data_IF_616897592434
#
_entry.id   IF_616897592434
#
_cell.length_a   1.000
_cell.length_b   1.000
_cell.length_c   1.000
_cell.angle_alpha   90.00
_cell.angle_beta   90.00
_cell.angle_gamma   90.00
#
_symmetry.space_group_name_H-M   'P 1'
#
loop_
_entity.id
_entity.type
_entity.pdbx_description
1 polymer ?
#
# COMPACT_ATOMS: atom_id res chain seq x y z
N UNK A 1 20.46 18.03 -1.34
CA UNK A 1 21.84 16.82 -1.65
C UNK A 1 23.01 17.72 -2.95
N UNK A 2 22.04 17.90 -4.35
CA UNK A 2 23.02 18.52 -4.97
C UNK A 2 23.46 20.07 -4.92
N UNK A 3 22.97 20.58 -4.07
CA UNK A 3 23.22 22.34 -3.90
C UNK A 3 24.39 21.71 -2.74
N UNK A 4 24.84 20.90 -1.63
CA UNK A 4 25.66 20.83 -0.56
C UNK A 4 26.86 19.60 -0.89
N UNK A 5 26.80 18.97 -2.38
CA UNK A 5 27.61 18.07 -2.87
C UNK A 5 28.36 19.53 -3.73
N UNK A 6 27.88 20.28 -4.83
CA UNK A 6 28.37 21.32 -5.23
C UNK A 6 29.13 22.23 -4.58
N UNK A 7 28.71 22.80 -3.29
CA UNK A 7 29.45 23.17 -2.11
C UNK A 7 30.44 22.90 -1.90
N UNK A 8 30.34 21.31 -1.33
CA UNK A 8 31.40 20.54 -0.91
C UNK A 8 32.58 20.88 -2.30
N UNK A 9 32.18 20.51 -3.20
CA UNK A 9 33.33 20.21 -4.27
C UNK A 9 33.98 21.62 -4.57
N UNK A 10 33.34 22.89 -4.56
CA UNK A 10 34.03 24.09 -4.99
C UNK A 10 34.47 24.66 -3.62
N UNK A 11 34.42 24.03 -2.71
CA UNK A 11 35.85 24.43 -1.78
C UNK A 11 36.13 23.08 -1.37
N UNK A 12 36.92 22.27 -2.26
CA UNK A 12 37.52 21.33 -2.18
C UNK A 12 37.61 19.97 -1.17
N UNK A 13 36.08 20.17 -0.38
CA UNK A 13 36.21 19.15 0.67
C UNK A 13 35.00 18.21 -0.31
N UNK A 14 35.49 17.73 -1.26
CA UNK A 14 35.03 16.42 -2.02
C UNK A 14 34.73 15.09 -0.97
N UNK A 15 35.43 14.62 -0.46
CA UNK A 15 35.16 13.59 0.68
C UNK A 15 34.06 13.71 1.67
N UNK A 16 34.20 14.92 2.22
CA UNK A 16 32.79 15.08 3.32
C UNK A 16 31.84 15.33 2.55
N UNK A 17 31.43 15.69 1.26
CA UNK A 17 30.13 15.99 0.38
C UNK A 17 30.42 14.57 -0.05
N UNK A 18 30.96 13.61 -0.63
CA UNK A 18 30.80 11.95 -1.21
C UNK A 18 30.28 11.25 0.51
N UNK A 19 30.55 11.68 1.64
CA UNK A 19 30.18 10.67 2.74
C UNK A 19 28.62 11.00 3.24
N UNK A 20 28.52 12.40 2.88
CA UNK A 20 26.87 12.86 2.62
C UNK A 20 25.72 12.30 1.75
N UNK A 21 26.57 12.37 0.68
CA UNK A 21 25.75 11.80 -0.18
C UNK A 21 25.94 9.65 0.03
N UNK A 22 26.47 9.23 0.51
CA UNK A 22 26.28 8.13 0.80
C UNK A 22 25.06 7.79 2.30
N UNK A 23 25.54 8.94 2.87
CA UNK A 23 24.64 8.54 4.07
C UNK A 23 23.03 8.85 3.71
N UNK A 24 23.04 9.62 3.27
CA UNK A 24 21.18 10.35 2.84
C UNK A 24 21.04 9.61 1.74
N UNK A 25 21.54 9.01 0.68
CA UNK A 25 21.30 7.44 -0.32
C UNK A 25 21.09 6.28 0.63
N UNK A 26 21.75 5.70 1.85
CA UNK A 26 21.27 5.05 2.50
C UNK A 26 20.13 4.83 3.22
N UNK A 27 19.74 6.40 3.89
CA UNK A 27 18.83 7.31 4.75
C UNK A 27 17.82 6.82 3.01
N UNK A 28 17.31 7.52 2.47
CA UNK A 28 16.27 7.63 1.34
C UNK A 28 16.02 5.95 1.29
N UNK A 29 16.99 4.62 0.46
CA UNK A 29 16.70 3.55 0.70
C UNK A 29 16.10 2.87 1.73
N UNK A 30 16.77 2.78 3.22
CA UNK A 30 16.08 2.95 4.57
C UNK A 30 14.29 2.63 4.39
N UNK A 31 13.82 4.48 3.91
CA UNK A 31 12.73 4.86 4.26
C UNK A 31 12.07 4.15 2.75
N UNK A 32 12.45 3.91 2.30
CA UNK A 32 11.87 3.71 0.87
C UNK A 32 11.03 2.13 1.25
N UNK A 33 12.28 1.27 1.44
CA UNK A 33 12.08 -0.08 2.14
C UNK A 33 10.68 -0.39 3.16
N UNK A 34 10.96 0.85 4.13
CA UNK A 34 10.03 1.16 5.19
C UNK A 34 8.30 1.73 4.79
N UNK A 35 8.70 2.74 4.24
CA UNK A 35 7.73 2.35 3.42
C UNK A 35 6.57 1.69 2.84
N UNK A 36 7.56 0.84 1.62
CA UNK A 36 6.48 -0.37 1.10
C UNK A 36 6.48 -1.22 1.82
N UNK A 37 7.01 -1.94 3.28
CA UNK A 37 6.24 -2.40 3.88
C UNK A 37 5.21 -2.32 4.62
N UNK A 38 5.45 -1.20 5.25
CA UNK A 38 4.14 -0.11 6.02
C UNK A 38 2.89 -0.08 4.70
N UNK A 39 3.15 0.37 3.92
CA UNK A 39 1.76 0.09 2.65
C UNK A 39 1.34 -1.24 2.43
N UNK A 40 2.28 -2.38 2.36
CA UNK A 40 1.96 -3.65 1.85
C UNK A 40 1.11 -4.52 3.76
N UNK A 41 1.40 -4.06 4.57
CA UNK A 41 0.33 -4.36 5.78
C UNK A 41 -0.55 -3.75 5.88
N UNK A 42 -0.62 -2.37 5.08
CA UNK A 42 -1.69 -1.67 4.87
C UNK A 42 -2.98 -2.45 4.07
N UNK A 43 -2.64 -3.02 2.96
CA UNK A 43 -3.35 -3.53 1.61
C UNK A 43 -3.63 -5.21 2.03
N UNK A 44 -2.58 -5.49 3.35
CA UNK A 44 -3.13 -7.10 3.47
C UNK A 44 -4.45 -6.88 4.77
N UNK A 45 -4.40 -5.88 5.16
CA UNK A 45 -6.02 -5.51 6.02
C UNK A 45 -7.24 -5.48 4.97
N UNK A 46 -6.79 -4.48 3.46
CA UNK A 46 -8.08 -4.72 3.11
C UNK A 46 -7.86 -6.05 1.49
N UNK A 47 -7.42 -6.66 1.68
CA UNK A 47 -7.46 -7.91 0.51
C UNK A 47 -8.20 -8.85 1.77
N UNK A 48 -9.09 -8.55 2.74
CA UNK A 48 -9.60 -9.51 3.29
C UNK A 48 -11.16 -9.33 3.27
N UNK A 49 -11.55 -8.17 2.63
CA UNK A 49 -13.17 -7.90 1.54
C UNK A 49 -13.22 -8.49 0.49
N UNK A 50 -14.27 -9.75 0.59
CA UNK A 50 -14.74 -10.40 -0.44
C UNK A 50 -14.94 -9.21 -1.76
N UNK A 51 -14.58 -9.68 -2.69
CA UNK A 51 -15.20 -9.18 -4.35
C UNK A 51 -16.44 -9.52 -4.80
N UNK A 52 -16.98 -10.69 -4.36
CA UNK A 52 -18.07 -11.01 -4.05
C UNK A 52 -19.37 -11.46 -3.61
N UNK A 53 -20.75 -11.12 -3.12
CA UNK A 53 -21.51 -11.48 -2.22
C UNK A 53 -22.25 -12.54 -2.90
N UNK A 54 -23.19 -13.35 -2.46
CA UNK A 54 -23.92 -14.68 -2.73
C UNK A 54 -25.12 -13.41 -2.04
N UNK A 55 -25.86 -12.92 -2.74
CA UNK A 55 -27.41 -12.39 -2.49
C UNK A 55 -28.72 -13.62 -2.67
N UNK A 56 -29.07 -13.69 -1.52
CA UNK A 56 -30.87 -13.75 -1.62
C UNK A 56 -31.75 -13.32 -1.93
N UNK A 57 -32.56 -13.75 -3.01
CA UNK A 57 -33.54 -13.03 -3.53
C UNK A 57 -34.70 -13.82 -3.20
N UNK A 58 -35.98 -12.93 -3.27
CA UNK A 58 -37.32 -13.03 -2.35
C UNK A 58 -38.14 -14.23 -2.90
N UNK A 59 -37.53 -14.55 -3.49
CA UNK A 59 -38.25 -16.18 -4.13
C UNK A 59 -37.26 -17.14 -3.83
N UNK A 60 -36.18 -16.55 -3.04
CA UNK A 60 -35.28 -18.20 -2.27
C UNK A 60 -34.27 -18.66 -3.38
N UNK A 61 -33.96 -17.54 -4.52
CA UNK A 61 -33.02 -18.50 -5.04
C UNK A 61 -31.74 -17.38 -4.81
N UNK A 62 -30.48 -18.14 -4.98
CA UNK A 62 -28.79 -17.37 -4.66
C UNK A 62 -28.40 -17.12 -5.55
N UNK A 63 -28.22 -15.78 -6.18
CA UNK A 63 -27.21 -15.31 -7.31
C UNK A 63 -26.09 -14.80 -7.27
N UNK A 64 -24.76 -15.03 -7.12
CA UNK A 64 -23.57 -14.36 -7.03
C UNK A 64 -23.42 -13.16 -7.66
N UNK A 65 -22.77 -12.03 -7.07
CA UNK A 65 -22.65 -10.75 -7.35
C UNK A 65 -21.68 -10.20 -6.98
N UNK A 66 -21.13 -8.73 -7.52
CA UNK A 66 -19.59 -7.88 -6.85
C UNK A 66 -20.40 -7.22 -6.11
N UNK A 67 -19.75 -7.00 -4.76
CA UNK A 67 -19.70 -6.46 -3.93
C UNK A 67 -20.46 -4.85 -3.86
N UNK A 68 -20.15 -4.38 -5.09
CA UNK A 68 -20.38 -3.13 -5.79
C UNK A 68 -21.40 -3.22 -6.13
N UNK A 69 -22.42 -3.92 -6.54
CA UNK A 69 -24.07 -4.25 -6.91
C UNK A 69 -24.98 -4.16 -5.89
N UNK A 70 -24.61 -4.41 -4.59
CA UNK A 70 -25.48 -4.69 -3.64
C UNK A 70 -26.50 -3.44 -2.87
N UNK A 71 -27.10 -3.13 -2.63
CA UNK A 71 -28.12 -2.52 -2.55
C UNK A 71 -28.41 -2.65 -1.06
N UNK A 72 -28.63 -1.42 -0.10
CA UNK A 72 -29.40 -1.07 1.20
C UNK A 72 -30.26 -1.79 1.11
N UNK A 73 -30.37 -2.88 1.96
CA UNK A 73 -31.84 -3.98 2.40
C UNK A 73 -32.00 -5.14 1.36
N UNK A 74 -30.68 -6.02 0.62
CA UNK A 74 -30.48 -7.06 0.31
C UNK A 74 -30.17 -7.77 1.51
N UNK A 75 -30.64 -9.31 0.97
CA UNK A 75 -30.08 -9.83 2.06
C UNK A 75 -29.42 -10.98 1.92
N UNK A 76 -28.10 -11.24 2.15
CA UNK A 76 -26.84 -11.90 1.70
C UNK A 76 -26.80 -13.28 2.53
N UNK A 77 -26.26 -14.15 2.00
CA UNK A 77 -25.63 -15.41 2.46
C UNK A 77 -24.20 -15.50 2.54
N UNK A 78 -23.98 -15.65 3.74
CA UNK A 78 -22.75 -16.25 4.20
C UNK A 78 -22.84 -17.44 4.61
N UNK A 79 -21.93 -18.36 4.26
CA UNK A 79 -21.37 -19.79 4.52
C UNK A 79 -20.15 -19.80 5.99
N UNK A 80 -20.75 -20.66 6.76
CA UNK A 80 -19.39 -21.16 7.55
C UNK A 80 -18.07 -20.73 6.73
N UNK A 81 -17.17 -19.81 7.11
CA UNK A 81 -15.12 -20.32 6.52
C UNK A 81 -15.73 -19.36 5.11
N UNK A 82 -16.64 -18.77 4.76
CA UNK A 82 -16.55 -17.45 3.94
C UNK A 82 -16.32 -16.31 4.47
#
# INVERSE_FOLDING_TARGET
MAVAALGAAAIGQILDGALLIVIFAISGALKAVASARTADSVRGLLDLAPTTATRLLPDGTEETVETDQLAVGDTILVRPGE
#
